data_IF_745073426941
#
_entry.id   IF_745073426941
#
_cell.length_a   1.000
_cell.length_b   1.000
_cell.length_c   1.000
_cell.angle_alpha   90.00
_cell.angle_beta   90.00
_cell.angle_gamma   90.00
#
_symmetry.space_group_name_H-M   'P 1'
#
loop_
_entity.id
_entity.type
_entity.pdbx_description
1 polymer ?
#
# COMPACT_ATOMS: atom_id res chain seq x y z
N UNK A 1 13.07 24.12 12.10
CA UNK A 1 12.05 23.60 10.83
C UNK A 1 12.00 24.27 9.93
N UNK A 2 12.15 23.14 8.40
CA UNK A 2 12.06 24.26 7.13
C UNK A 2 10.89 24.68 6.71
N UNK A 3 10.72 26.06 6.93
CA UNK A 3 9.68 26.82 7.00
C UNK A 3 8.53 26.83 5.97
N UNK A 4 9.36 25.70 4.59
CA UNK A 4 8.14 25.43 3.62
C UNK A 4 7.13 24.58 3.92
N UNK A 5 8.01 22.98 4.58
CA UNK A 5 7.20 22.53 5.07
C UNK A 5 5.91 23.07 5.63
N UNK A 6 6.03 24.25 6.48
CA UNK A 6 5.15 24.70 7.58
C UNK A 6 4.21 25.32 6.36
N UNK A 7 4.33 26.07 5.74
CA UNK A 7 3.58 26.82 4.56
C UNK A 7 2.52 26.04 3.72
N UNK A 8 2.73 24.98 3.94
CA UNK A 8 1.56 24.23 3.32
C UNK A 8 0.31 23.74 3.91
N UNK A 9 0.39 24.03 5.82
CA UNK A 9 -0.71 24.18 6.87
C UNK A 9 -1.56 25.50 6.79
N UNK A 10 -0.88 26.53 6.42
CA UNK A 10 -1.38 27.67 6.30
C UNK A 10 -2.70 27.69 6.12
N UNK A 11 -3.64 28.33 6.61
CA UNK A 11 -4.94 28.74 5.92
C UNK A 11 -6.25 27.91 6.38
N UNK A 12 -5.39 26.53 6.50
CA UNK A 12 -6.27 25.58 6.25
C UNK A 12 -6.63 25.39 7.86
N UNK A 13 -8.51 24.34 7.47
CA UNK A 13 -9.16 24.32 8.88
C UNK A 13 -8.35 23.35 9.56
N UNK A 14 -8.64 23.35 11.50
CA UNK A 14 -7.82 22.47 11.84
C UNK A 14 -9.03 21.90 12.59
N UNK A 15 -9.20 20.77 13.58
CA UNK A 15 -10.44 20.33 14.73
C UNK A 15 -10.00 20.32 15.68
N UNK A 16 -8.88 20.03 16.19
CA UNK A 16 -8.51 19.56 17.78
C UNK A 16 -6.87 20.37 17.92
N UNK A 17 -6.65 20.38 18.66
CA UNK A 17 -5.03 20.54 19.57
C UNK A 17 -4.79 19.78 20.59
N UNK A 18 -4.29 18.72 20.46
CA UNK A 18 -3.58 17.88 21.77
C UNK A 18 -2.08 18.13 22.14
N UNK A 19 -1.88 18.54 23.31
CA UNK A 19 -0.92 18.59 23.87
C UNK A 19 -0.40 17.26 24.77
N UNK A 20 0.53 17.02 24.56
CA UNK A 20 1.19 15.96 25.42
C UNK A 20 2.65 16.33 25.86
N UNK A 21 2.74 16.17 27.19
CA UNK A 21 4.33 16.30 27.88
C UNK A 21 4.75 15.01 28.41
N UNK A 22 6.04 14.70 27.33
CA UNK A 22 6.68 13.58 27.90
C UNK A 22 7.34 13.36 29.10
N UNK A 23 7.85 12.28 29.67
CA UNK A 23 8.42 12.02 30.66
C UNK A 23 9.96 12.62 30.45
N UNK A 24 10.30 13.14 29.64
CA UNK A 24 11.49 14.36 29.51
C UNK A 24 11.23 15.66 29.55
N UNK A 25 9.65 16.21 29.72
CA UNK A 25 9.36 17.62 29.86
C UNK A 25 9.23 17.77 28.52
N UNK A 26 9.46 17.26 27.46
CA UNK A 26 9.19 18.19 26.17
C UNK A 26 7.28 17.97 25.83
N UNK A 27 7.08 19.28 25.33
CA UNK A 27 5.77 19.45 24.98
C UNK A 27 5.73 18.73 23.77
N UNK A 28 4.75 18.28 23.24
CA UNK A 28 4.27 17.91 22.00
C UNK A 28 3.27 18.58 21.59
N UNK A 29 2.78 19.23 20.66
CA UNK A 29 1.66 19.66 19.59
C UNK A 29 1.63 18.71 18.39
N UNK A 30 0.09 18.23 18.74
CA UNK A 30 -0.36 17.90 17.62
C UNK A 30 -1.63 18.42 17.18
N UNK A 31 -1.40 18.94 15.68
CA UNK A 31 -2.72 19.65 15.11
C UNK A 31 -2.87 18.85 14.10
N UNK A 32 -4.10 18.44 13.97
CA UNK A 32 -5.17 17.82 12.83
C UNK A 32 -5.43 18.83 11.92
N UNK A 33 -4.92 18.66 10.85
CA UNK A 33 -5.73 19.87 9.35
C UNK A 33 -6.69 18.87 8.85
N UNK A 34 -7.89 19.48 8.13
CA UNK A 34 -8.09 18.80 7.03
C UNK A 34 -7.94 18.89 5.64
N UNK A 35 -7.78 17.94 4.67
CA UNK A 35 -7.42 17.62 4.04
C UNK A 35 -8.30 17.54 2.64
N UNK A 36 -8.41 18.67 2.12
CA UNK A 36 -8.99 18.25 0.57
C UNK A 36 -8.68 17.78 -0.03
N UNK A 37 -9.14 16.70 -1.16
CA UNK A 37 -8.81 15.29 -1.57
C UNK A 37 -9.25 15.75 -2.90
N UNK A 38 -8.85 16.67 -3.90
CA UNK A 38 -9.46 16.58 -5.22
C UNK A 38 -8.52 15.92 -6.63
N UNK A 39 -8.56 15.00 -6.39
CA UNK A 39 -7.69 14.72 -7.96
C UNK A 39 -8.50 14.95 -9.04
N UNK A 40 -6.82 14.62 -9.92
CA UNK A 40 -7.35 15.10 -11.37
C UNK A 40 -7.74 13.33 -12.43
N UNK A 41 -8.41 13.89 -13.34
CA UNK A 41 -8.71 12.98 -14.19
C UNK A 41 -7.60 12.61 -14.90
N UNK A 42 -7.04 11.09 -14.65
CA UNK A 42 -5.65 10.49 -15.16
C UNK A 42 -5.73 10.72 -16.48
N UNK A 43 -4.72 10.40 -17.48
CA UNK A 43 -4.46 10.44 -18.68
C UNK A 43 -4.33 8.64 -19.11
N UNK A 44 -3.15 8.66 -18.22
CA UNK A 44 -2.41 7.51 -17.92
C UNK A 44 -2.62 6.50 -16.65
N UNK A 45 -1.84 5.13 -16.38
CA UNK A 45 -1.88 4.55 -15.67
C UNK A 45 -0.88 3.89 -14.97
N UNK A 46 -0.64 3.94 -13.70
CA UNK A 46 1.20 3.48 -12.99
C UNK A 46 0.80 2.53 -12.40
N UNK A 47 0.78 0.71 -12.42
CA UNK A 47 0.51 -0.03 -11.49
C UNK A 47 1.70 -0.73 -10.88
N UNK A 48 1.38 -0.66 -9.66
CA UNK A 48 3.15 -1.14 -8.87
C UNK A 48 2.56 -2.56 -8.01
N UNK A 49 3.25 -3.41 -8.63
CA UNK A 49 3.34 -4.88 -8.28
C UNK A 49 4.41 -5.03 -6.35
N UNK A 50 4.18 -5.09 -5.11
CA UNK A 50 5.03 -5.37 -4.02
C UNK A 50 5.19 -5.98 -3.67
N UNK A 51 6.46 -6.37 -3.87
CA UNK A 51 7.40 -7.95 -2.82
C UNK A 51 8.29 -7.31 -1.73
N UNK A 52 8.75 -8.08 -1.61
CA UNK A 52 9.69 -7.80 -0.22
C UNK A 52 10.87 -7.70 -0.65
N UNK A 53 11.76 -8.45 -2.05
CA UNK A 53 12.88 -7.93 -2.37
C UNK A 53 12.52 -6.68 -3.05
N UNK A 54 11.71 -6.79 -3.95
CA UNK A 54 11.51 -6.07 -5.33
C UNK A 54 9.76 -4.89 -5.52
N UNK A 55 9.93 -3.67 -6.04
CA UNK A 55 8.14 -3.36 -6.66
C UNK A 55 9.06 -3.06 -7.94
N UNK A 56 7.69 -4.00 -8.64
CA UNK A 56 7.78 -3.78 -9.88
C UNK A 56 6.96 -2.29 -10.64
N UNK A 57 7.15 -1.75 -11.07
CA UNK A 57 6.33 -0.90 -11.75
C UNK A 57 6.51 -0.31 -13.39
N UNK A 58 4.76 -0.88 -13.61
CA UNK A 58 4.79 -0.62 -15.11
C UNK A 58 3.18 -0.16 -15.56
N UNK A 59 3.87 0.59 -16.17
CA UNK A 59 2.98 1.80 -16.92
C UNK A 59 2.03 1.64 -18.55
N UNK A 60 2.23 0.24 -19.01
CA UNK A 60 1.47 0.07 -19.98
C UNK A 60 2.78 -0.52 -21.72
N UNK A 61 3.74 -0.02 -21.20
CA UNK A 61 5.02 -0.08 -21.92
C UNK A 61 6.40 -0.19 -21.38
N UNK A 62 6.37 0.37 -20.72
CA UNK A 62 7.90 0.07 -19.46
C UNK A 62 7.54 -0.84 -18.55
N UNK A 63 8.83 -1.73 -18.44
CA UNK A 63 8.59 -2.22 -16.95
C UNK A 63 9.90 -1.25 -16.02
N UNK A 64 9.52 -1.26 -14.52
CA UNK A 64 10.56 -0.70 -13.93
C UNK A 64 10.73 -1.66 -12.69
N UNK A 65 12.17 -1.89 -12.06
CA UNK A 65 12.58 -3.03 -10.98
C UNK A 65 13.15 -1.60 -9.97
N UNK A 66 12.78 -1.89 -8.91
CA UNK A 66 13.19 -0.85 -7.51
C UNK A 66 13.48 -1.74 -6.42
N UNK A 67 14.60 -1.88 -6.31
CA UNK A 67 14.91 -2.77 -4.66
C UNK A 67 14.21 -1.95 -3.23
N UNK A 68 14.07 -3.09 -3.06
CA UNK A 68 13.80 -2.00 -1.60
C UNK A 68 14.15 -2.82 -0.20
N UNK A 69 14.45 -1.82 0.69
CA UNK A 69 15.66 -2.32 2.11
C UNK A 69 14.52 -3.51 2.83
N UNK A 70 13.71 -4.06 2.64
CA UNK A 70 12.80 -4.60 3.31
C UNK A 70 13.60 -6.41 4.03
N UNK A 71 14.35 -6.69 3.00
CA UNK A 71 15.32 -7.42 3.20
C UNK A 71 16.16 -7.72 4.62
N UNK A 72 16.86 -6.12 4.42
CA UNK A 72 17.68 -5.91 5.60
C UNK A 72 16.94 -5.77 6.38
N UNK A 73 15.17 -5.25 6.81
CA UNK A 73 14.26 -5.03 7.66
C UNK A 73 14.31 -6.73 8.43
N UNK A 74 14.04 -7.48 7.59
CA UNK A 74 13.70 -8.99 7.71
C UNK A 74 14.88 -9.73 8.51
N UNK A 75 16.20 -9.26 8.21
CA UNK A 75 17.77 -9.84 8.74
C UNK A 75 17.17 -9.43 10.40
N UNK A 76 17.26 -8.09 10.35
CA UNK A 76 16.92 -7.04 11.63
C UNK A 76 16.25 -8.05 12.15
N UNK A 77 14.82 -8.09 12.32
CA UNK A 77 14.30 -8.79 13.03
C UNK A 77 14.46 -10.40 13.67
N UNK A 78 15.01 -11.22 12.34
CA UNK A 78 15.76 -12.47 12.57
C UNK A 78 16.45 -12.54 13.76
N UNK A 79 17.54 -11.74 13.61
CA UNK A 79 18.22 -11.21 14.51
C UNK A 79 17.74 -11.09 16.17
N UNK A 80 17.00 -9.82 15.77
CA UNK A 80 16.43 -9.77 16.90
C UNK A 80 15.69 -11.31 18.00
N UNK A 81 15.13 -12.51 17.12
CA UNK A 81 14.59 -13.32 17.89
C UNK A 81 15.67 -14.48 17.68
N UNK A 82 16.61 -14.97 17.23
CA UNK A 82 17.51 -15.40 17.56
C UNK A 82 18.49 -15.13 18.68
N UNK A 83 18.44 -13.73 19.33
CA UNK A 83 18.98 -13.56 20.24
C UNK A 83 18.21 -13.83 21.51
N UNK A 84 16.62 -13.54 21.36
CA UNK A 84 15.16 -14.16 22.06
C UNK A 84 15.65 -15.35 22.53
N UNK A 85 15.51 -15.65 21.52
CA UNK A 85 15.84 -17.49 21.53
C UNK A 85 16.95 -18.29 22.44
N UNK A 86 18.62 -17.37 21.91
CA UNK A 86 19.29 -17.73 22.68
C UNK A 86 19.72 -17.40 24.21
N UNK A 87 19.31 -16.47 24.61
CA UNK A 87 19.31 -15.67 25.99
C UNK A 87 17.42 -15.71 26.53
N UNK A 88 16.84 -16.52 26.13
CA UNK A 88 15.33 -16.82 26.60
C UNK A 88 14.92 -16.43 28.14
N UNK A 89 16.52 -16.52 29.32
CA UNK A 89 15.75 -16.41 30.54
C UNK A 89 16.31 -15.31 30.78
N UNK A 90 17.32 -14.58 30.46
CA UNK A 90 17.96 -13.27 30.47
C UNK A 90 17.54 -12.19 29.55
N UNK A 91 16.99 -12.17 28.67
CA UNK A 91 16.73 -11.23 27.94
C UNK A 91 15.46 -10.16 28.43
N UNK A 92 14.63 -10.82 29.06
CA UNK A 92 13.61 -10.02 29.89
C UNK A 92 14.11 -9.47 31.03
N UNK A 93 14.79 -10.09 31.68
CA UNK A 93 15.28 -9.50 33.15
C UNK A 93 16.55 -8.18 33.10
N UNK A 94 17.54 -8.83 32.12
CA UNK A 94 18.41 -7.76 31.90
C UNK A 94 18.37 -6.72 31.08
N UNK A 95 18.54 -5.48 31.12
CA UNK A 95 18.14 -4.30 30.43
C UNK A 95 19.53 -4.32 29.76
N UNK A 96 20.12 -4.66 29.57
CA UNK A 96 20.81 -4.46 28.17
C UNK A 96 20.24 -5.46 26.86
N UNK A 97 20.03 -6.76 27.44
CA UNK A 97 19.53 -7.40 26.38
C UNK A 97 18.45 -7.06 25.79
N UNK A 98 17.46 -6.02 26.94
CA UNK A 98 16.01 -5.85 26.10
C UNK A 98 16.28 -4.55 25.54
N UNK A 99 17.25 -3.46 26.11
CA UNK A 99 17.83 -2.46 24.96
C UNK A 99 18.01 -2.93 23.73
N UNK A 100 18.87 -4.10 23.69
CA UNK A 100 19.62 -4.96 21.80
C UNK A 100 18.58 -5.16 21.52
N UNK A 101 17.46 -5.70 21.64
CA UNK A 101 16.30 -6.08 21.33
C UNK A 101 15.34 -5.08 20.64
N UNK A 102 14.95 -4.24 21.61
CA UNK A 102 14.91 -3.16 20.94
C UNK A 102 15.02 -2.01 20.12
N UNK A 103 16.25 -2.06 20.00
CA UNK A 103 17.18 -1.32 19.03
C UNK A 103 17.12 -2.02 17.37
N UNK A 104 17.67 -3.18 17.67
CA UNK A 104 17.16 -4.05 16.57
C UNK A 104 15.83 -3.85 15.85
N UNK A 105 14.41 -4.14 16.99
CA UNK A 105 12.96 -3.76 16.12
C UNK A 105 13.01 -2.64 15.59
N UNK A 106 13.15 -1.49 16.30
CA UNK A 106 13.30 0.15 16.18
C UNK A 106 13.86 0.05 14.97
N UNK A 107 14.95 -0.43 14.16
CA UNK A 107 16.17 -0.04 13.34
C UNK A 107 15.35 -0.85 12.49
N UNK A 108 14.64 -2.30 12.05
CA UNK A 108 13.79 -3.19 11.27
C UNK A 108 12.85 -2.35 10.83
N UNK A 109 11.69 -1.59 11.81
CA UNK A 109 10.41 -0.40 11.76
C UNK A 109 10.77 0.70 10.93
N UNK A 110 11.96 1.18 11.49
CA UNK A 110 12.66 2.70 10.77
C UNK A 110 12.87 1.93 9.23
N UNK A 111 13.78 1.75 9.33
CA UNK A 111 14.04 1.11 7.65
C UNK A 111 12.81 1.06 6.83
N UNK A 112 11.93 -0.14 7.00
CA UNK A 112 10.72 0.13 7.10
C UNK A 112 10.02 1.06 6.12
N UNK A 113 9.81 1.82 7.84
CA UNK A 113 9.31 3.39 7.22
C UNK A 113 9.60 4.09 6.46
N UNK A 114 10.82 4.60 6.70
CA UNK A 114 11.70 5.55 5.82
C UNK A 114 11.71 5.35 4.31
N UNK A 115 12.06 3.78 4.24
CA UNK A 115 11.83 3.48 2.91
C UNK A 115 10.83 3.71 1.81
N UNK A 116 9.73 2.96 2.36
CA UNK A 116 8.08 3.63 2.18
C UNK A 116 7.84 5.05 2.01
N UNK A 117 8.25 5.66 3.20
CA UNK A 117 7.94 7.28 2.78
C UNK A 117 8.88 7.88 1.42
N UNK A 118 9.69 7.49 1.43
CA UNK A 118 10.47 8.06 0.16
C UNK A 118 10.31 7.60 -1.15
N UNK A 119 10.06 6.40 -1.46
CA UNK A 119 9.32 5.75 -2.27
C UNK A 119 8.28 6.39 -2.59
N UNK A 120 7.27 6.32 -1.81
CA UNK A 120 5.99 6.81 -2.34
C UNK A 120 5.78 8.57 -2.87
N UNK A 121 6.63 9.28 -1.93
CA UNK A 121 7.02 10.86 -2.15
C UNK A 121 7.66 10.62 -3.71
N UNK A 122 8.65 9.70 -4.07
CA UNK A 122 9.24 9.60 -5.48
C UNK A 122 8.04 9.18 -6.78
N UNK A 123 7.10 7.84 -5.92
CA UNK A 123 6.25 7.40 -7.03
C UNK A 123 5.12 8.41 -7.51
N UNK A 124 4.40 9.09 -6.51
CA UNK A 124 3.74 10.26 -6.29
C UNK A 124 3.83 11.37 -7.01
N UNK A 125 5.24 12.18 -7.05
CA UNK A 125 5.80 13.31 -7.82
C UNK A 125 6.00 13.21 -9.51
N UNK A 126 6.01 11.65 -9.39
CA UNK A 126 6.35 10.83 -11.12
C UNK A 126 4.88 10.94 -11.48
N UNK A 127 4.18 10.46 -10.78
CA UNK A 127 2.99 9.79 -11.43
C UNK A 127 2.12 11.38 -11.61
N UNK A 128 2.38 12.49 -10.74
CA UNK A 128 1.76 13.69 -10.90
C UNK A 128 2.14 14.53 -11.99
N UNK A 129 3.63 14.80 -12.29
CA UNK A 129 4.21 14.86 -13.99
C UNK A 129 3.73 14.29 -14.69
N UNK A 130 3.24 12.92 -14.51
CA UNK A 130 2.89 12.19 -15.96
C UNK A 130 1.13 12.02 -16.25
N UNK A 131 0.74 12.85 -15.54
CA UNK A 131 -0.76 13.13 -15.25
C UNK A 131 -1.43 11.59 -14.71
N UNK A 132 -1.16 10.84 -14.27
CA UNK A 132 -1.22 8.76 -14.38
C UNK A 132 -1.77 8.89 -12.57
N UNK A 133 -2.61 8.11 -12.89
CA UNK A 133 -3.18 7.09 -11.48
C UNK A 133 -1.78 6.36 -11.15
N UNK A 134 -2.00 6.20 -9.77
CA UNK A 134 -1.36 4.78 -9.22
C UNK A 134 -2.09 3.69 -9.24
N UNK A 135 -2.02 2.45 -9.47
CA UNK A 135 -2.79 1.76 -9.58
C UNK A 135 -2.08 0.38 -8.50
N UNK A 136 -2.86 0.17 -7.37
CA UNK A 136 -2.43 -0.91 -6.23
C UNK A 136 -3.31 -1.74 -6.26
N UNK A 137 -2.61 -3.21 -5.82
CA UNK A 137 -3.86 -4.35 -4.84
C UNK A 137 -4.25 -3.34 -3.52
N UNK A 138 -5.55 -4.55 -3.84
CA UNK A 138 -6.55 -4.30 -2.65
C UNK A 138 -6.35 -5.60 -1.77
N UNK A 139 -4.60 -5.38 -0.86
CA UNK A 139 -4.50 -6.60 -0.01
C UNK A 139 -5.04 -7.09 1.20
N UNK A 140 -6.14 -5.66 1.53
CA UNK A 140 -6.60 -6.17 3.23
C UNK A 140 -7.41 -6.94 3.21
N UNK A 141 -8.09 -7.62 2.44
CA UNK A 141 -8.54 -8.86 2.69
C UNK A 141 -7.79 -10.24 2.50
N UNK A 142 -7.25 -9.76 1.77
CA UNK A 142 -5.96 -11.60 1.94
C UNK A 142 -5.66 -11.54 2.71
N UNK A 143 -4.95 -10.52 3.83
CA UNK A 143 -4.30 -10.40 4.76
C UNK A 143 -4.90 -11.06 6.14
N UNK A 144 -6.06 -10.01 6.04
CA UNK A 144 -7.05 -10.37 7.38
C UNK A 144 -7.49 -12.04 7.33
N UNK A 145 -7.61 -12.70 6.15
CA UNK A 145 -7.44 -13.96 6.45
C UNK A 145 -6.12 -14.65 6.48
N UNK A 146 -5.12 -14.51 5.89
CA UNK A 146 -3.57 -15.03 6.15
C UNK A 146 -3.39 -14.94 7.41
N UNK A 147 -3.69 -13.72 7.87
CA UNK A 147 -3.05 -13.42 9.34
C UNK A 147 -3.21 -14.39 10.70
N UNK A 148 -4.27 -15.31 10.16
CA UNK A 148 -4.75 -16.17 10.73
C UNK A 148 -4.32 -17.66 10.65
N UNK A 149 -3.62 -17.54 9.64
CA UNK A 149 -2.71 -18.79 9.09
C UNK A 149 -1.29 -18.93 9.15
N UNK A 150 -0.75 -17.69 8.61
CA UNK A 150 0.55 -17.98 8.94
C UNK A 150 1.38 -17.26 10.28
N UNK A 151 2.35 -17.76 11.29
CA UNK A 151 3.24 -18.04 11.90
C UNK A 151 4.79 -17.42 11.47
N UNK A 152 4.56 -17.11 9.92
CA UNK A 152 6.22 -17.03 9.59
C UNK A 152 6.85 -15.76 9.64
N UNK A 153 7.71 -15.03 10.50
CA UNK A 153 8.22 -13.76 10.67
C UNK A 153 8.41 -13.00 8.98
N UNK A 154 8.92 -13.80 7.57
CA UNK A 154 8.94 -13.11 6.69
C UNK A 154 7.51 -12.70 6.22
N UNK A 155 6.21 -13.54 6.74
CA UNK A 155 4.97 -13.16 6.19
C UNK A 155 4.90 -12.12 7.22
N UNK A 156 4.80 -11.93 8.41
CA UNK A 156 4.42 -10.77 9.36
C UNK A 156 5.02 -9.56 9.13
N UNK A 157 6.57 -9.48 8.57
CA UNK A 157 7.43 -8.76 7.63
C UNK A 157 6.57 -8.05 6.99
N UNK A 158 6.60 -8.59 5.82
CA UNK A 158 5.95 -8.51 4.87
C UNK A 158 4.67 -7.53 4.55
N UNK A 159 3.59 -8.20 5.42
CA UNK A 159 2.53 -7.43 5.46
C UNK A 159 2.92 -6.10 6.28
N UNK A 160 3.53 -6.27 7.60
CA UNK A 160 3.69 -4.86 7.74
C UNK A 160 4.77 -3.77 6.95
N UNK A 161 5.32 -4.05 6.30
CA UNK A 161 6.30 -3.24 5.39
C UNK A 161 5.06 -3.00 4.11
N UNK A 162 4.56 -3.47 3.43
CA UNK A 162 3.39 -3.35 2.33
C UNK A 162 1.96 -2.16 3.26
N UNK A 163 1.36 -2.52 4.24
CA UNK A 163 0.49 -1.62 5.24
C UNK A 163 1.58 -0.28 4.77
N UNK A 164 2.41 -0.07 5.43
CA UNK A 164 3.17 1.00 5.37
C UNK A 164 3.81 1.97 4.10
N UNK A 165 3.82 0.80 3.16
CA UNK A 165 3.95 1.84 2.10
C UNK A 165 2.64 1.89 1.30
N UNK A 166 1.73 1.14 1.46
CA UNK A 166 0.03 1.57 1.10
C UNK A 166 0.24 3.27 1.45
N UNK A 167 -0.38 3.25 2.83
CA UNK A 167 -0.68 3.96 3.57
C UNK A 167 0.55 5.36 3.18
N UNK A 168 2.00 5.21 3.00
CA UNK A 168 2.72 6.05 2.92
C UNK A 168 2.26 6.77 1.51
N UNK A 169 1.95 6.18 0.25
CA UNK A 169 1.99 6.32 -1.43
C UNK A 169 0.08 7.09 -1.26
N UNK A 170 -0.54 6.17 -0.36
CA UNK A 170 -2.48 6.84 -0.21
C UNK A 170 -1.74 7.99 0.19
N UNK A 171 -1.33 8.30 1.82
CA UNK A 171 -1.23 9.81 2.40
C UNK A 171 -0.59 10.96 1.52
N UNK A 172 0.36 10.07 0.43
CA UNK A 172 1.28 11.51 -0.16
C UNK A 172 0.40 11.84 -1.69
N UNK A 173 -0.54 10.41 -2.12
CA UNK A 173 -1.05 11.12 -3.27
C UNK A 173 -2.38 12.07 -3.32
N UNK A 174 -2.94 12.22 -1.31
CA UNK A 174 -3.65 12.61 -1.13
C UNK A 174 -3.19 14.26 -0.74
N UNK A 175 -1.61 14.39 -0.14
CA UNK A 175 -1.02 15.37 -0.31
C UNK A 175 -1.02 15.89 -1.80
N UNK A 176 -0.85 15.65 -2.71
CA UNK A 176 -0.29 15.75 -4.36
C UNK A 176 -1.66 16.13 -4.99
N UNK A 177 -2.71 15.85 -4.53
CA UNK A 177 -4.46 14.88 -5.34
C UNK A 177 -4.13 14.28 -6.66
N UNK A 178 -3.04 12.99 -6.36
CA UNK A 178 -2.75 12.34 -7.53
C UNK A 178 -3.75 11.34 -7.40
N UNK A 179 -4.41 10.58 -8.12
CA UNK A 179 -5.70 9.78 -8.56
C UNK A 179 -4.86 8.09 -7.80
N UNK A 180 -5.61 7.61 -7.10
CA UNK A 180 -5.10 5.86 -6.80
C UNK A 180 -6.22 5.53 -6.66
N UNK A 181 -5.90 4.16 -7.46
CA UNK A 181 -7.05 2.80 -7.61
C UNK A 181 -6.34 1.57 -7.44
N UNK A 182 -7.47 1.00 -6.49
CA UNK A 182 -7.42 -0.48 -5.83
C UNK A 182 -7.85 -1.03 -6.68
N UNK A 183 -7.25 -2.21 -6.72
CA UNK A 183 -7.91 -3.19 -7.82
C UNK A 183 -7.36 -5.19 -7.03
N UNK A 184 -8.46 -5.18 -6.88
CA UNK A 184 -8.76 -6.79 -6.59
C UNK A 184 -7.38 -7.79 -6.85
N UNK A 185 -6.76 -8.22 -5.94
CA UNK A 185 -5.82 -9.21 -6.49
C UNK A 185 -6.07 -10.96 -6.63
N UNK A 186 -7.30 -11.14 -6.76
CA UNK A 186 -7.19 -12.31 -7.07
C UNK A 186 -7.22 -12.55 -8.55
N UNK A 187 -6.34 -13.35 -9.08
CA UNK A 187 -5.92 -13.98 -10.37
C UNK A 187 -4.71 -12.87 -11.02
N UNK A 188 -4.22 -11.92 -10.16
CA UNK A 188 -3.27 -10.89 -10.99
C UNK A 188 -2.03 -11.51 -11.00
N UNK A 189 -1.83 -12.79 -10.01
CA UNK A 189 -0.29 -13.62 -10.18
C UNK A 189 -0.66 -14.71 -11.04
N UNK A 190 -1.94 -15.41 -11.71
CA UNK A 190 -2.10 -16.65 -12.26
C UNK A 190 -2.80 -16.57 -13.22
N UNK A 191 -2.90 -15.85 -13.93
CA UNK A 191 -3.68 -15.44 -15.62
C UNK A 191 -2.67 -14.87 -16.05
N UNK A 192 -2.38 -15.60 -17.75
CA UNK A 192 -2.07 -14.68 -18.55
C UNK A 192 -2.51 -13.10 -19.16
N UNK A 193 -1.77 -12.46 -19.46
CA UNK A 193 -2.15 -10.88 -19.24
C UNK A 193 -2.49 -10.96 -20.68
N UNK A 194 -2.43 -11.95 -21.76
CA UNK A 194 -2.53 -11.71 -23.25
C UNK A 194 -3.94 -12.43 -23.02
N UNK A 195 -3.86 -13.32 -22.78
CA UNK A 195 -5.16 -14.19 -23.45
C UNK A 195 -6.39 -15.00 -22.14
N UNK A 196 -5.55 -14.46 -21.13
CA UNK A 196 -6.46 -14.87 -19.94
C UNK A 196 -6.33 -16.19 -19.13
N UNK A 197 -5.60 -16.93 -19.95
CA UNK A 197 -5.87 -18.19 -19.34
C UNK A 197 -4.94 -18.32 -18.06
N UNK A 198 -4.52 -19.64 -17.72
CA UNK A 198 -3.97 -20.30 -16.44
C UNK A 198 -2.85 -20.31 -16.38
N UNK A 199 -1.67 -19.94 -15.66
CA UNK A 199 -0.25 -19.61 -16.35
C UNK A 199 0.52 -20.63 -15.07
N UNK A 200 1.47 -21.70 -15.88
CA UNK A 200 2.44 -22.65 -15.34
C UNK A 200 3.70 -21.68 -14.92
N UNK A 201 4.45 -21.85 -13.87
CA UNK A 201 5.24 -21.62 -13.09
C UNK A 201 6.75 -22.21 -12.94
N UNK A 202 7.49 -21.60 -14.12
CA UNK A 202 9.11 -22.38 -13.99
C UNK A 202 9.87 -21.77 -12.86
N UNK A 203 10.72 -21.52 -12.36
CA UNK A 203 11.06 -21.04 -11.34
C UNK A 203 10.77 -19.31 -11.35
N UNK A 204 11.41 -18.22 -11.90
CA UNK A 204 10.94 -17.07 -12.35
C UNK A 204 9.97 -16.51 -13.68
N UNK A 205 10.17 -17.96 -14.14
CA UNK A 205 9.29 -17.88 -15.79
C UNK A 205 7.85 -17.97 -15.45
N UNK A 206 6.32 -17.08 -15.71
CA UNK A 206 5.38 -17.46 -15.98
C UNK A 206 5.09 -17.93 -17.48
N UNK A 207 4.41 -18.98 -18.07
CA UNK A 207 4.63 -19.85 -19.22
C UNK A 207 2.87 -20.07 -19.56
N UNK A 208 2.11 -19.34 -20.67
CA UNK A 208 1.23 -19.60 -20.94
C UNK A 208 1.14 -20.73 -21.82
N UNK A 209 0.80 -21.70 -21.86
CA UNK A 209 0.82 -23.20 -22.24
C UNK A 209 -0.79 -22.72 -24.16
N UNK A 210 -1.36 -21.87 -23.64
CA UNK A 210 -2.49 -21.86 -24.82
C UNK A 210 -1.99 -20.51 -26.11
N UNK A 211 -1.11 -19.57 -25.70
CA UNK A 211 -0.86 -18.53 -26.16
C UNK A 211 0.67 -18.32 -26.51
N UNK A 212 1.57 -19.12 -25.74
CA UNK A 212 3.13 -19.24 -25.90
C UNK A 212 3.63 -18.05 -24.90
N UNK A 213 3.01 -17.53 -24.22
CA UNK A 213 3.37 -16.17 -23.79
C UNK A 213 4.56 -16.46 -22.70
N UNK A 214 5.52 -16.04 -22.61
CA UNK A 214 6.68 -16.04 -21.40
C UNK A 214 7.09 -14.65 -20.89
N UNK A 215 6.91 -14.57 -19.65
CA UNK A 215 7.65 -13.34 -19.18
C UNK A 215 7.94 -13.77 -17.81
N UNK A 216 8.89 -12.86 -16.98
CA UNK A 216 8.85 -13.22 -15.41
C UNK A 216 7.88 -12.56 -14.12
N UNK A 217 7.61 -13.25 -13.85
CA UNK A 217 6.31 -13.84 -12.72
C UNK A 217 6.04 -12.27 -12.14
N UNK A 218 7.04 -11.42 -11.88
CA UNK A 218 6.67 -9.82 -10.86
C UNK A 218 6.15 -9.13 -12.24
N UNK A 219 6.82 -9.47 -13.40
CA UNK A 219 6.32 -8.26 -14.78
C UNK A 219 4.68 -8.74 -14.88
N UNK A 220 4.42 -10.19 -14.90
CA UNK A 220 2.97 -10.34 -15.07
C UNK A 220 1.97 -10.07 -14.08
N UNK A 221 2.42 -9.77 -12.92
CA UNK A 221 1.79 -9.17 -11.61
C UNK A 221 1.79 -8.12 -12.02
N UNK A 222 2.43 -7.07 -12.22
CA UNK A 222 2.21 -5.38 -12.54
C UNK A 222 1.39 -5.61 -14.22
N UNK A 223 1.63 -6.49 -14.65
CA UNK A 223 0.65 -6.12 -15.93
C UNK A 223 -0.91 -6.22 -15.48
N UNK A 224 -1.37 -7.23 -14.81
CA UNK A 224 -2.13 -8.13 -14.64
C UNK A 224 -2.83 -6.52 -13.72
N UNK A 225 -2.49 -6.15 -12.68
CA UNK A 225 -2.89 -4.76 -11.89
C UNK A 225 -3.09 -3.92 -12.93
N UNK A 226 -2.27 -3.36 -14.12
CA UNK A 226 -2.40 -2.23 -14.74
C UNK A 226 -3.55 -2.81 -16.07
N UNK A 227 -4.14 -3.79 -16.41
CA UNK A 227 -4.82 -4.50 -17.16
C UNK A 227 -6.59 -4.23 -16.68
N UNK A 228 -6.32 -4.86 -15.22
CA UNK A 228 -7.65 -4.64 -14.43
C UNK A 228 -7.94 -3.67 -13.88
N UNK A 229 -6.70 -2.43 -13.70
CA UNK A 229 -7.32 -0.66 -13.28
C UNK A 229 -7.59 -0.35 -14.84
N UNK A 230 -7.41 -0.83 -16.26
CA UNK A 230 -7.36 -0.48 -17.62
C UNK A 230 -8.73 -0.69 -17.57
N UNK A 231 -9.29 -1.74 -17.98
CA UNK A 231 -11.00 -2.65 -17.64
C UNK A 231 -12.20 -1.52 -16.74
N UNK A 232 -11.58 -1.68 -15.49
CA UNK A 232 -12.35 -0.95 -15.03
C UNK A 232 -12.50 0.57 -15.22
N UNK A 233 -11.85 1.45 -15.90
CA UNK A 233 -11.65 2.72 -16.87
C UNK A 233 -12.32 3.06 -18.18
N UNK A 234 -11.60 1.40 -18.57
CA UNK A 234 -12.46 1.48 -20.00
C UNK A 234 -13.99 2.12 -20.19
N UNK A 235 -14.57 2.52 -21.02
CA UNK A 235 -16.20 3.02 -21.11
C UNK A 235 -16.94 0.90 -21.06
N UNK A 236 -17.87 0.13 -20.96
CA UNK A 236 -18.08 -0.72 -21.54
C UNK A 236 -18.87 -0.71 -23.12
N UNK A 237 -18.11 -0.47 -23.66
CA UNK A 237 -18.56 -0.63 -25.19
C UNK A 237 -19.82 -2.14 -25.03
N UNK A 238 -21.13 -1.68 -24.97
CA UNK A 238 -21.89 -3.16 -24.98
C UNK A 238 -23.12 -3.12 -24.00
N UNK A 239 -22.57 -2.74 -22.81
CA UNK A 239 -24.12 -2.77 -21.63
C UNK A 239 -24.91 -1.77 -21.57
N UNK A 240 -26.15 -1.72 -22.40
CA UNK A 240 -26.99 -1.12 -21.88
C UNK A 240 -27.45 -1.89 -20.78
N UNK A 241 -27.65 -1.11 -19.76
CA UNK A 241 -28.49 -1.62 -18.60
C UNK A 241 -28.19 -2.54 -17.76
N UNK A 242 -27.72 -2.72 -16.60
CA UNK A 242 -27.71 -3.53 -15.46
C UNK A 242 -27.40 -2.70 -14.48
N UNK A 243 -28.10 -2.39 -13.60
CA UNK A 243 -28.27 -1.18 -12.26
C UNK A 243 -26.70 -1.94 -11.40
N UNK A 244 -25.66 -1.33 -10.89
CA UNK A 244 -25.39 -1.53 -9.93
C UNK A 244 -25.76 -2.33 -8.41
N UNK A 245 -25.81 -3.46 -7.90
CA UNK A 245 -26.25 -4.26 -7.31
C UNK A 245 -26.33 -3.69 -6.40
N UNK A 246 -26.57 -2.73 -5.65
CA UNK A 246 -27.37 -2.16 -3.52
C UNK A 246 -27.78 -2.93 -3.00
N UNK A 247 -27.50 -3.55 -1.90
CA UNK A 247 -28.13 -3.91 -1.12
C UNK A 247 -29.05 -4.10 -0.84
N UNK A 248 -29.97 -4.94 -1.00
CA UNK A 248 -31.42 -5.37 -0.30
C UNK A 248 -31.44 -6.57 0.47
N UNK A 249 -31.39 -6.45 2.21
CA UNK A 249 -32.52 -6.55 3.01
C UNK A 249 -33.01 -5.56 3.24
N UNK A 250 -34.48 -4.99 2.77
CA UNK A 250 -35.33 -3.78 3.10
C UNK A 250 -35.31 -3.72 4.53
N UNK A 251 -35.46 -2.13 4.68
CA UNK A 251 -36.73 -1.34 5.68
C UNK A 251 -36.93 -0.47 4.70
N UNK A 252 -38.49 0.33 4.65
CA UNK A 252 -38.94 1.08 3.74
C UNK A 252 -38.58 2.48 4.23
N UNK A 253 -38.86 3.45 3.46
CA UNK A 253 -38.96 4.88 3.65
C UNK A 253 -38.33 6.11 3.31
N UNK A 254 -38.88 6.84 2.32
CA UNK A 254 -38.65 8.38 2.02
C UNK A 254 -37.31 8.49 0.97
N UNK A 255 -37.59 9.17 0.03
CA UNK A 255 -36.46 10.00 -0.78
C UNK A 255 -36.32 11.04 -0.37
N UNK A 256 -35.37 11.71 -0.31
CA UNK A 256 -35.00 12.81 -1.02
C UNK A 256 -33.27 13.28 -1.09
N UNK A 257 -33.43 13.99 -2.41
CA UNK A 257 -32.40 14.58 -3.05
C UNK A 257 -30.73 15.19 -2.90
N UNK A 258 -29.91 14.89 -3.28
CA UNK A 258 -28.70 14.81 -3.01
C UNK A 258 -27.71 13.89 -1.85
N UNK A 259 -26.94 13.29 -2.75
CA UNK A 259 -25.70 13.05 -2.14
C UNK A 259 -24.66 12.81 -3.57
N UNK A 260 -23.52 13.44 -3.13
CA UNK A 260 -21.98 13.56 -3.94
C UNK A 260 -21.52 12.03 -3.74
N UNK A 261 -20.79 10.99 -4.51
CA UNK A 261 -20.51 10.03 -4.51
C UNK A 261 -19.44 9.74 -3.29
N UNK A 262 -19.56 9.21 -2.14
CA UNK A 262 -19.14 8.89 -0.61
C UNK A 262 -18.48 7.89 -1.30
N UNK A 263 -16.75 8.44 -1.39
CA UNK A 263 -15.34 8.08 -1.46
C UNK A 263 -15.51 7.03 -0.05
N UNK A 264 -14.97 5.66 0.08
CA UNK A 264 -14.81 5.26 1.54
C UNK A 264 -13.74 5.80 1.64
N UNK A 265 -13.68 6.62 2.38
CA UNK A 265 -12.52 6.70 3.80
C UNK A 265 -12.94 5.38 4.88
N UNK A 266 -12.20 4.41 4.69
CA UNK A 266 -11.99 4.21 5.43
C UNK A 266 -11.24 4.66 6.85
N UNK A 267 -11.55 5.10 7.98
CA UNK A 267 -11.06 6.18 9.23
C UNK A 267 -10.35 4.64 9.93
N UNK A 268 -8.69 4.78 9.41
CA UNK A 268 -7.91 4.27 10.13
C UNK A 268 -8.33 4.49 11.66
N UNK A 269 -8.98 4.41 12.56
CA UNK A 269 -9.26 3.92 14.06
C UNK A 269 -8.90 2.02 14.15
N UNK A 270 -7.55 2.87 14.83
CA UNK A 270 -6.69 2.09 15.86
C UNK A 270 -5.27 2.33 15.77
N UNK A 271 -4.87 3.22 17.09
CA UNK A 271 -3.96 3.25 17.48
C UNK A 271 -2.73 2.57 17.73
#
# INVERSE_FOLDING_TARGET
HRIDYIRKFLGRKWYEVIISIDKQDRIWVCIPFRWEYKPYKPRRLISLDINLKKIVAYNGKKVRRLNTRFTEALYLKHHAEEVQKKHNYAWRRNKKWLETIRALHSRSRNIVVDWSRKFAKYVVLKAKRMKSAIVLEDLEKLWFNSSQKSSILADKLSRFAYRKLQHAVVTKAIEYNVPVIFVNPRGTSSLCPRCGAMLVYSHRLAICTRCRFIADRDVVGAMNIYLKAFQTLAPRLGSWGIHPMTNETRAKGGLHKNEPMIAYIHSYKNI
#
